data_IF_882663563832
#
_entry.id   IF_882663563832
#
_cell.length_a   1.000
_cell.length_b   1.000
_cell.length_c   1.000
_cell.angle_alpha   90.00
_cell.angle_beta   90.00
_cell.angle_gamma   90.00
#
_symmetry.space_group_name_H-M   'P 1'
#
loop_
_entity.id
_entity.type
_entity.pdbx_description
1 polymer ?
#
# COMPACT_ATOMS: atom_id res chain seq x y z
N UNK A 1 -15.34 35.48 4.40
CA UNK A 1 -13.66 35.57 3.54
C UNK A 1 -13.80 34.07 2.95
N UNK A 2 -14.69 33.77 2.35
CA UNK A 2 -15.39 32.43 1.87
C UNK A 2 -14.93 32.14 0.12
N UNK A 3 -15.02 33.17 -0.56
CA UNK A 3 -14.94 33.43 -2.08
C UNK A 3 -13.81 32.34 -2.38
N UNK A 4 -12.36 33.31 -1.15
CA UNK A 4 -10.74 32.92 -2.37
C UNK A 4 -10.61 31.50 -1.79
N UNK A 5 -10.82 30.75 -0.80
CA UNK A 5 -11.20 29.04 -0.38
C UNK A 5 -11.41 28.16 -1.31
N UNK A 6 -12.77 28.75 -1.90
CA UNK A 6 -13.38 28.00 -2.94
C UNK A 6 -12.79 28.25 -4.28
N UNK A 7 -12.08 29.08 -4.59
CA UNK A 7 -11.18 29.75 -6.04
C UNK A 7 -10.16 28.84 -5.99
N UNK A 8 -9.59 28.91 -4.91
CA UNK A 8 -7.84 28.08 -4.50
C UNK A 8 -8.52 26.67 -5.31
N UNK A 9 -9.53 25.90 -4.56
CA UNK A 9 -9.97 24.57 -4.73
C UNK A 9 -10.44 23.55 -6.03
N UNK A 10 -11.39 24.94 -6.50
CA UNK A 10 -11.24 24.89 -8.15
C UNK A 10 -10.39 24.41 -9.04
N UNK A 11 -9.24 25.44 -8.91
CA UNK A 11 -7.92 25.61 -9.29
C UNK A 11 -7.49 24.13 -9.55
N UNK A 12 -7.17 23.70 -7.88
CA UNK A 12 -6.45 22.46 -7.70
C UNK A 12 -7.41 21.41 -8.39
N UNK A 13 -8.70 21.31 -8.40
CA UNK A 13 -9.76 20.11 -8.89
C UNK A 13 -9.37 19.86 -10.70
N UNK A 14 -9.08 21.67 -11.30
CA UNK A 14 -9.18 21.53 -12.76
C UNK A 14 -7.90 21.00 -12.90
N UNK A 15 -6.42 21.92 -12.66
CA UNK A 15 -5.08 21.10 -12.50
C UNK A 15 -5.30 19.68 -12.64
N UNK A 16 -5.62 19.26 -11.18
CA UNK A 16 -5.48 17.73 -11.04
C UNK A 16 -6.43 17.24 -12.64
N UNK A 17 -7.69 17.52 -12.89
CA UNK A 17 -8.31 16.48 -13.84
C UNK A 17 -7.94 16.85 -15.30
N UNK A 18 -6.77 17.96 -15.94
CA UNK A 18 -6.31 18.40 -16.96
C UNK A 18 -5.03 17.57 -17.00
N UNK A 19 -4.21 17.03 -15.44
CA UNK A 19 -3.49 16.01 -15.69
C UNK A 19 -3.66 14.78 -15.85
N UNK A 20 -4.73 14.07 -15.55
CA UNK A 20 -5.64 12.85 -15.25
C UNK A 20 -5.70 13.23 -17.35
N UNK A 21 -6.13 14.08 -17.58
CA UNK A 21 -6.37 13.85 -18.94
C UNK A 21 -5.55 13.43 -19.95
N UNK A 22 -4.38 14.03 -19.26
CA UNK A 22 -3.28 13.85 -20.46
C UNK A 22 -2.62 12.18 -20.35
N UNK A 23 -3.19 11.46 -19.09
CA UNK A 23 -3.11 9.80 -19.35
C UNK A 23 -1.53 9.53 -18.94
N UNK A 24 -0.93 10.35 -18.31
CA UNK A 24 0.72 9.98 -18.34
C UNK A 24 1.07 8.67 -17.92
N UNK A 25 2.38 7.97 -18.09
CA UNK A 25 2.38 6.49 -17.75
C UNK A 25 2.99 6.77 -16.49
N UNK A 26 2.46 5.35 -15.70
CA UNK A 26 2.57 5.28 -14.08
C UNK A 26 3.99 5.00 -14.18
N UNK A 27 4.12 5.61 -12.85
CA UNK A 27 5.38 5.46 -12.12
C UNK A 27 6.03 4.13 -11.02
N UNK A 28 7.07 3.68 -10.84
CA UNK A 28 7.03 3.03 -10.21
C UNK A 28 6.86 3.03 -9.02
N UNK A 29 6.50 2.26 -7.96
CA UNK A 29 6.15 2.61 -6.76
C UNK A 29 8.03 2.12 -6.19
N UNK A 30 8.18 3.25 -5.65
CA UNK A 30 9.79 3.13 -4.77
C UNK A 30 9.05 2.51 -3.63
N UNK A 31 8.08 2.16 -2.75
CA UNK A 31 7.99 1.77 -1.58
C UNK A 31 7.94 0.30 -1.34
N UNK A 32 7.85 -0.17 -2.63
CA UNK A 32 7.75 -2.00 -2.82
C UNK A 32 8.84 -1.74 -3.80
N UNK A 33 9.43 -1.27 -4.55
CA UNK A 33 10.58 -1.28 -5.38
C UNK A 33 9.62 -2.28 -7.13
N UNK A 34 8.20 -1.56 -7.31
CA UNK A 34 7.38 -2.08 -7.94
C UNK A 34 7.13 -3.23 -7.79
N UNK A 35 7.36 -4.21 -6.90
CA UNK A 35 6.76 -5.58 -6.71
C UNK A 35 5.00 -5.29 -6.38
N UNK A 36 4.33 -4.39 -6.29
CA UNK A 36 3.07 -4.48 -5.48
C UNK A 36 2.94 -5.03 -4.10
N UNK A 37 3.99 -5.56 -3.40
CA UNK A 37 3.65 -6.19 -2.26
C UNK A 37 5.20 -5.64 -1.67
N UNK A 38 4.75 -6.25 0.06
CA UNK A 38 5.65 -6.17 1.02
C UNK A 38 5.40 -7.32 1.67
N UNK A 39 6.77 -7.34 2.59
CA UNK A 39 6.27 -8.69 3.38
C UNK A 39 5.70 -8.14 4.95
N UNK A 40 5.30 -9.35 5.02
CA UNK A 40 4.10 -9.28 6.06
C UNK A 40 5.18 -8.60 7.39
N UNK A 41 5.14 -7.54 7.81
CA UNK A 41 6.10 -7.26 9.44
C UNK A 41 5.09 -7.98 10.30
N UNK A 42 4.17 -8.28 10.21
CA UNK A 42 3.85 -9.62 11.77
C UNK A 42 3.94 -10.88 11.44
N UNK A 43 4.65 -11.42 10.69
CA UNK A 43 5.11 -12.52 10.58
C UNK A 43 6.23 -12.49 9.81
N UNK A 44 7.07 -11.90 9.42
CA UNK A 44 8.21 -11.50 9.07
C UNK A 44 8.57 -12.37 7.70
N UNK A 45 7.52 -12.06 6.90
CA UNK A 45 8.04 -13.15 6.13
C UNK A 45 7.24 -14.63 5.91
N UNK A 46 7.63 -15.04 6.76
CA UNK A 46 7.26 -16.86 7.29
C UNK A 46 5.39 -17.07 7.31
N UNK A 47 4.64 -16.21 7.10
CA UNK A 47 3.45 -16.75 6.87
C UNK A 47 2.49 -17.32 8.48
N UNK A 48 3.43 -17.66 9.12
CA UNK A 48 2.76 -18.14 10.16
C UNK A 48 2.64 -17.14 11.38
N UNK A 49 1.96 -17.61 12.36
CA UNK A 49 1.99 -16.33 13.38
C UNK A 49 2.56 -16.74 15.04
N UNK A 50 3.78 -16.28 15.07
CA UNK A 50 4.72 -16.96 16.21
C UNK A 50 4.69 -15.85 17.48
N UNK A 51 3.96 -16.27 18.47
CA UNK A 51 3.90 -15.75 19.76
C UNK A 51 4.85 -15.86 20.45
N UNK A 52 6.30 -14.98 21.00
CA UNK A 52 7.47 -15.17 21.70
C UNK A 52 8.30 -15.96 20.82
N UNK A 53 8.68 -17.08 21.51
CA UNK A 53 9.66 -18.06 21.23
C UNK A 53 9.13 -19.30 20.46
N UNK A 54 8.34 -19.89 20.62
CA UNK A 54 7.70 -20.74 20.21
C UNK A 54 7.14 -20.62 18.99
N UNK A 55 7.14 -21.29 17.74
CA UNK A 55 6.50 -21.47 17.01
C UNK A 55 5.30 -22.60 17.48
N UNK A 56 3.99 -22.14 17.22
CA UNK A 56 2.79 -23.20 18.04
C UNK A 56 2.86 -24.31 16.81
N UNK A 57 4.09 -25.17 16.78
CA UNK A 57 4.15 -26.40 16.00
C UNK A 57 3.34 -27.15 16.71
N UNK A 58 3.12 -27.46 18.11
CA UNK A 58 2.52 -29.22 18.54
C UNK A 58 0.90 -29.21 18.44
N UNK A 59 0.44 -28.29 18.06
CA UNK A 59 -0.91 -28.80 17.58
C UNK A 59 -1.58 -28.94 16.39
N UNK A 60 -1.68 -30.11 16.06
CA UNK A 60 -2.15 -30.26 14.57
C UNK A 60 -3.43 -29.84 14.05
N UNK A 61 -4.08 -29.10 14.82
CA UNK A 61 -5.94 -28.99 14.86
C UNK A 61 -6.11 -27.46 14.44
N UNK A 62 -5.06 -26.62 14.54
CA UNK A 62 -5.46 -25.03 14.31
C UNK A 62 -4.46 -24.37 13.49
N UNK A 63 -4.95 -23.73 12.81
CA UNK A 63 -4.06 -23.43 11.37
C UNK A 63 -3.34 -22.04 12.29
N UNK A 64 -2.28 -22.37 12.02
CA UNK A 64 -1.06 -21.57 12.48
C UNK A 64 -0.53 -20.45 11.24
N UNK A 65 -1.10 -20.57 10.37
CA UNK A 65 -1.34 -19.10 9.51
C UNK A 65 -1.44 -17.65 10.66
N UNK A 66 -0.74 -16.96 9.53
CA UNK A 66 -0.42 -15.86 9.91
C UNK A 66 -2.01 -14.93 9.53
N UNK A 67 -2.76 -14.29 10.61
CA UNK A 67 -4.05 -14.01 10.32
C UNK A 67 -4.28 -12.74 9.88
N UNK A 68 -3.25 -11.97 9.42
CA UNK A 68 -2.92 -10.57 9.26
C UNK A 68 -2.79 -10.88 7.70
N UNK A 69 -1.84 -11.70 7.23
CA UNK A 69 -1.88 -11.81 5.77
C UNK A 69 -2.31 -13.48 5.45
N UNK A 70 -2.95 -13.67 5.73
CA UNK A 70 -3.95 -15.22 6.02
C UNK A 70 -2.81 -16.26 5.20
N UNK A 71 -1.88 -16.03 5.65
CA UNK A 71 -0.29 -17.37 5.53
C UNK A 71 0.15 -17.29 3.96
N UNK A 72 0.21 -16.02 3.46
CA UNK A 72 0.77 -15.18 2.60
C UNK A 72 2.45 -14.81 2.55
N UNK A 73 2.70 -14.60 3.88
CA UNK A 73 3.87 -13.79 4.37
C UNK A 73 3.72 -12.44 3.61
N UNK A 74 2.97 -11.86 2.61
CA UNK A 74 2.98 -10.69 1.99
C UNK A 74 1.95 -10.08 2.64
N UNK A 75 1.80 -8.72 2.28
CA UNK A 75 0.86 -7.88 2.34
C UNK A 75 0.49 -6.79 1.05
N UNK A 76 -0.42 -6.33 0.47
CA UNK A 76 -0.41 -5.51 -0.80
C UNK A 76 0.42 -3.91 0.03
N UNK A 77 1.40 -3.11 -0.86
CA UNK A 77 1.68 -2.30 -0.49
C UNK A 77 0.50 -1.22 -0.47
N UNK A 78 0.58 -0.49 0.91
CA UNK A 78 -0.50 0.66 0.82
C UNK A 78 -0.61 1.77 -0.13
N UNK A 79 1.25 2.16 -1.21
CA UNK A 79 0.94 3.26 -1.92
C UNK A 79 0.71 3.14 -3.01
N UNK A 80 0.67 2.04 -3.61
CA UNK A 80 0.16 1.11 -4.79
C UNK A 80 -0.79 0.57 -4.66
N UNK A 81 -0.90 -0.21 -4.04
CA UNK A 81 -2.72 -0.59 -3.65
C UNK A 81 -2.73 -2.29 -4.27
N UNK A 82 -1.49 -2.69 -4.46
CA UNK A 82 -0.79 -3.95 -5.04
C UNK A 82 -0.37 -3.83 -6.91
N UNK A 83 -0.59 -2.62 -7.22
CA UNK A 83 -0.38 -2.96 -8.51
C UNK A 83 1.18 -2.64 -9.16
N UNK A 84 2.39 -2.19 -8.06
CA UNK A 84 3.30 -2.03 -8.19
C UNK A 84 3.87 -0.47 -8.95
N UNK A 85 2.90 0.33 -9.23
CA UNK A 85 3.02 1.45 -10.16
C UNK A 85 1.68 2.57 -9.10
N UNK A 86 2.08 3.71 -9.02
CA UNK A 86 1.61 5.03 -9.24
C UNK A 86 1.29 5.85 -10.13
N UNK A 87 0.09 6.36 -10.08
CA UNK A 87 0.06 7.12 -11.04
C UNK A 87 0.57 8.81 -10.75
N UNK A 88 1.34 9.27 -11.96
CA UNK A 88 2.41 10.23 -11.82
C UNK A 88 1.68 11.30 -11.12
N UNK A 89 -0.21 11.66 -10.79
CA UNK A 89 -0.51 12.91 -10.58
C UNK A 89 -0.90 12.67 -9.35
N UNK A 90 -0.43 11.23 -8.29
CA UNK A 90 -0.86 11.01 -7.43
C UNK A 90 0.59 11.94 -6.31
N UNK A 91 1.30 12.45 -7.42
CA UNK A 91 2.30 13.23 -6.13
C UNK A 91 3.61 12.41 -5.35
N UNK A 92 3.93 12.92 -4.58
CA UNK A 92 4.66 11.79 -3.81
C UNK A 92 4.01 10.99 -2.54
N UNK A 93 4.26 9.38 -2.19
CA UNK A 93 4.17 9.20 -1.27
C UNK A 93 3.94 10.08 0.36
N UNK A 94 3.13 9.71 1.39
CA UNK A 94 3.63 10.24 2.41
C UNK A 94 4.80 9.19 3.16
N UNK A 95 4.84 10.37 4.04
CA UNK A 95 6.19 9.67 4.58
C UNK A 95 5.88 8.28 5.22
N UNK A 96 6.80 7.11 5.87
CA UNK A 96 6.18 6.06 6.32
C UNK A 96 6.02 6.70 7.90
#
# INVERSE_FOLDING_TARGET
>A
MDSYENSSDFVKRTEQAWSISQQPRPVACSSCASKGHVECKWCGGTGFFVIGNNLLCEFPSRNTNCVVCAGKGSAFCADCKGTGFRAKWLGKPPPP
#
